data_IF_955604363774
#
_entry.id   IF_955604363774
#
_cell.length_a   1.000
_cell.length_b   1.000
_cell.length_c   1.000
_cell.angle_alpha   90.00
_cell.angle_beta   90.00
_cell.angle_gamma   90.00
#
_symmetry.space_group_name_H-M   'P 1'
#
loop_
_entity.id
_entity.type
_entity.pdbx_description
1 polymer ?
#
# COMPACT_ATOMS: atom_id res chain seq x y z
N UNK A 1 22.36 -13.00 3.75
CA UNK A 1 20.98 -14.38 3.63
C UNK A 1 19.67 -13.31 2.81
N UNK A 2 19.28 -13.70 1.80
CA UNK A 2 17.89 -13.28 1.66
C UNK A 2 16.65 -14.90 1.91
N UNK A 3 15.94 -14.11 2.56
CA UNK A 3 14.63 -15.32 3.00
C UNK A 3 13.09 -15.08 2.39
N UNK A 4 13.11 -15.72 1.99
CA UNK A 4 11.23 -15.38 1.66
C UNK A 4 10.19 -16.20 2.55
N UNK A 5 9.65 -15.28 3.18
CA UNK A 5 8.34 -15.65 4.04
C UNK A 5 6.78 -15.73 3.11
N UNK A 6 5.69 -16.39 3.13
CA UNK A 6 4.50 -16.02 2.95
C UNK A 6 3.94 -16.84 3.80
N UNK A 7 3.16 -16.11 4.39
CA UNK A 7 1.57 -16.70 5.22
C UNK A 7 0.78 -17.79 4.93
N UNK A 8 0.47 -17.65 3.48
CA UNK A 8 -0.75 -18.35 2.80
C UNK A 8 -0.08 -18.68 1.52
N UNK A 9 -0.15 -19.81 1.16
CA UNK A 9 0.48 -20.27 0.22
C UNK A 9 -1.17 -20.54 -0.70
N UNK A 10 -1.01 -19.84 -2.38
CA UNK A 10 -2.11 -19.94 -2.80
C UNK A 10 -1.75 -21.08 -3.88
N UNK A 11 -2.28 -22.32 -4.30
CA UNK A 11 -2.28 -23.21 -4.97
C UNK A 11 -3.59 -23.05 -6.14
N UNK A 12 -4.57 -23.31 -5.18
CA UNK A 12 -5.66 -22.96 -6.15
C UNK A 12 -6.63 -21.76 -5.73
N UNK A 13 -7.06 -21.28 -6.83
CA UNK A 13 -7.91 -20.23 -6.42
C UNK A 13 -8.74 -20.30 -6.02
N UNK A 14 -9.56 -21.32 -5.75
CA UNK A 14 -10.58 -21.56 -5.20
C UNK A 14 -10.70 -21.64 -3.23
N UNK A 15 -9.07 -21.78 -3.00
CA UNK A 15 -8.57 -22.09 -1.74
C UNK A 15 -7.23 -20.93 -1.50
N UNK A 16 -7.50 -19.51 -1.05
CA UNK A 16 -6.53 -18.68 -1.18
C UNK A 16 -5.90 -18.68 0.99
N UNK A 17 -6.63 -19.58 1.32
CA UNK A 17 -6.12 -19.52 2.75
C UNK A 17 -6.82 -17.92 3.68
N UNK A 18 -7.64 -16.96 3.08
CA UNK A 18 -8.17 -16.10 3.52
C UNK A 18 -9.14 -15.65 3.07
N UNK A 19 -10.25 -14.96 3.26
CA UNK A 19 -11.17 -14.18 2.91
C UNK A 19 -11.04 -13.33 1.72
N UNK A 20 -11.45 -13.55 0.10
CA UNK A 20 -10.88 -12.68 -0.50
C UNK A 20 -12.20 -11.27 -0.54
N UNK A 21 -13.01 -11.25 -0.13
CA UNK A 21 -13.18 -9.98 0.62
C UNK A 21 -12.91 -9.20 1.52
N UNK A 22 -12.45 -10.01 2.47
CA UNK A 22 -11.29 -9.05 3.23
C UNK A 22 -10.28 -8.51 2.90
N UNK A 23 -9.38 -8.81 1.69
CA UNK A 23 -8.23 -8.89 1.39
C UNK A 23 -8.99 -7.74 -0.18
N UNK A 24 -10.28 -7.59 -0.42
CA UNK A 24 -10.84 -6.45 -1.58
C UNK A 24 -11.20 -5.19 -0.29
N UNK A 25 -11.30 -5.27 0.48
CA UNK A 25 -11.76 -4.46 1.55
C UNK A 25 -10.67 -3.89 1.73
N UNK A 26 -9.17 -4.41 2.32
CA UNK A 26 -8.19 -4.06 2.51
C UNK A 26 -7.13 -2.96 1.74
N UNK A 27 -7.45 -3.73 0.66
CA UNK A 27 -7.15 -2.53 -0.29
C UNK A 27 -7.48 -1.72 -0.99
N UNK A 28 -8.90 -1.37 -0.27
CA UNK A 28 -9.41 0.11 -0.35
C UNK A 28 -9.67 0.69 1.01
N UNK A 29 -8.70 0.35 2.17
CA UNK A 29 -8.56 1.28 2.83
C UNK A 29 -9.18 0.64 4.49
N UNK A 30 -10.15 -0.48 4.46
CA UNK A 30 -10.63 -1.40 5.53
C UNK A 30 -9.11 -1.50 6.85
N UNK A 31 -9.13 -0.81 7.84
CA UNK A 31 -7.95 -0.80 8.65
C UNK A 31 -8.11 -1.72 9.74
N UNK A 32 -9.39 -2.38 10.51
CA UNK A 32 -10.05 -3.23 11.07
C UNK A 32 -9.45 -4.77 9.87
N UNK A 33 -9.46 -5.09 8.81
CA UNK A 33 -8.61 -6.08 8.12
C UNK A 33 -7.01 -5.92 8.12
N UNK A 34 -6.74 -4.95 8.13
CA UNK A 34 -5.23 -4.16 7.90
C UNK A 34 -4.62 -5.07 9.44
N UNK A 35 -5.48 -4.68 10.24
CA UNK A 35 -5.00 -5.16 11.99
C UNK A 35 -4.91 -7.07 11.87
N UNK A 36 -6.30 -7.58 10.78
CA UNK A 36 -6.00 -8.78 11.26
C UNK A 36 -5.09 -9.28 10.29
N UNK A 37 -5.02 -8.78 9.58
CA UNK A 37 -3.38 -9.03 8.34
C UNK A 37 -2.17 -9.06 8.77
N UNK A 38 -2.43 -8.21 9.42
CA UNK A 38 -0.95 -7.46 9.93
C UNK A 38 -0.09 -8.06 11.08
N UNK A 39 -1.11 -8.75 12.40
CA UNK A 39 -1.36 -9.14 13.20
C UNK A 39 -1.23 -10.73 12.77
N UNK A 40 -1.74 -11.37 11.75
CA UNK A 40 -1.59 -12.57 11.99
C UNK A 40 0.04 -13.36 11.03
N UNK A 41 0.08 -12.09 10.10
CA UNK A 41 1.69 -12.03 9.36
C UNK A 41 2.63 -12.51 10.66
N UNK A 42 2.55 -11.46 11.58
CA UNK A 42 3.74 -11.25 12.79
C UNK A 42 3.81 -12.59 13.45
N UNK A 43 2.35 -13.07 14.01
CA UNK A 43 2.39 -14.47 14.46
C UNK A 43 2.77 -15.71 13.66
N UNK A 44 2.82 -15.72 12.50
CA UNK A 44 3.27 -16.59 11.51
C UNK A 44 4.68 -16.72 11.53
N UNK A 45 5.31 -15.03 11.66
CA UNK A 45 6.82 -15.07 11.61
C UNK A 45 7.54 -15.41 12.63
N UNK A 46 6.99 -14.83 13.79
CA UNK A 46 7.42 -15.21 15.20
C UNK A 46 7.46 -16.90 14.98
N UNK A 47 7.12 -17.74 15.06
CA UNK A 47 6.35 -19.05 15.13
C UNK A 47 7.56 -19.88 14.10
N UNK A 48 7.90 -19.20 13.23
CA UNK A 48 8.44 -20.03 11.75
C UNK A 48 10.28 -19.41 11.76
N UNK A 49 10.11 -18.43 12.08
CA UNK A 49 11.15 -17.79 11.95
C UNK A 49 12.41 -17.22 13.29
N UNK A 50 11.69 -16.75 14.01
CA UNK A 50 12.28 -16.04 15.90
C UNK A 50 11.88 -17.11 17.18
N UNK A 51 11.36 -18.32 16.60
CA UNK A 51 11.26 -18.85 18.07
C UNK A 51 12.26 -19.61 18.45
N UNK A 52 13.40 -19.63 17.77
CA UNK A 52 14.80 -20.18 17.79
C UNK A 52 15.87 -19.61 18.58
N UNK A 53 15.85 -18.86 19.39
CA UNK A 53 17.56 -18.26 19.40
C UNK A 53 17.16 -17.21 20.26
N UNK A 54 18.66 -16.09 20.16
CA UNK A 54 18.69 -14.75 20.25
C UNK A 54 18.02 -13.76 18.82
N UNK A 55 17.33 -13.15 18.88
CA UNK A 55 16.47 -12.33 17.75
C UNK A 55 17.29 -11.10 18.16
N UNK A 56 18.10 -11.06 16.49
CA UNK A 56 19.11 -9.82 16.46
C UNK A 56 18.38 -8.37 15.92
N UNK A 57 18.91 -7.03 16.07
CA UNK A 57 17.96 -5.83 15.96
C UNK A 57 17.72 -5.87 14.19
N UNK A 58 16.23 -6.14 14.44
CA UNK A 58 15.04 -5.88 12.91
C UNK A 58 14.91 -4.73 13.00
N UNK A 59 14.57 -4.36 11.65
CA UNK A 59 14.32 -2.96 10.80
C UNK A 59 13.14 -3.75 9.95
N UNK A 60 12.33 -2.67 10.13
CA UNK A 60 11.36 -3.24 9.18
C UNK A 60 10.55 -2.08 8.66
N UNK A 61 11.02 -2.29 7.39
CA UNK A 61 10.47 -1.44 5.93
C UNK A 61 9.53 -1.47 5.38
N UNK A 62 8.69 -0.19 5.71
CA UNK A 62 7.31 -0.20 4.40
C UNK A 62 7.63 -0.17 2.94
N UNK A 63 6.55 -1.13 2.28
CA UNK A 63 6.83 -0.99 1.02
C UNK A 63 7.10 1.19 0.69
N UNK A 64 7.61 1.26 -1.02
CA UNK A 64 8.21 2.35 -1.09
C UNK A 64 6.53 3.17 -1.63
N UNK A 65 6.35 4.62 -0.95
CA UNK A 65 5.37 5.34 -1.21
C UNK A 65 5.93 6.81 -1.28
N UNK A 66 5.22 7.53 -2.35
CA UNK A 66 5.71 9.33 -2.08
C UNK A 66 5.03 9.76 -1.01
N UNK A 67 3.94 10.61 -1.08
CA UNK A 67 3.28 10.92 -0.31
C UNK A 67 1.90 10.32 0.73
N UNK A 68 1.01 9.60 -0.07
CA UNK A 68 -0.40 8.51 0.11
C UNK A 68 -0.04 7.09 0.61
N UNK A 69 -0.12 6.62 1.44
CA UNK A 69 0.84 5.37 2.36
C UNK A 69 -0.42 4.76 1.33
N UNK A 70 0.81 3.25 1.71
CA UNK A 70 -0.16 1.83 0.51
C UNK A 70 -0.88 1.34 1.49
N UNK A 71 -1.92 0.42 1.24
CA UNK A 71 -2.48 -0.54 2.14
C UNK A 71 -1.88 -1.54 2.81
N UNK A 72 -0.54 -2.04 2.57
CA UNK A 72 0.44 -2.76 2.97
C UNK A 72 1.25 -1.96 4.40
N UNK A 73 0.92 -0.55 4.32
CA UNK A 73 1.75 0.32 5.29
C UNK A 73 0.67 0.13 6.47
N UNK A 74 -0.81 0.26 6.65
CA UNK A 74 -1.62 0.00 7.58
C UNK A 74 -1.02 -1.17 8.11
N UNK A 75 -1.25 -2.56 7.26
CA UNK A 75 -0.97 -3.61 7.76
C UNK A 75 0.49 -4.00 8.52
N UNK A 76 1.59 -3.12 7.73
CA UNK A 76 3.01 -3.42 8.69
C UNK A 76 2.62 -2.51 9.97
N UNK A 77 2.11 -1.15 10.37
CA UNK A 77 1.90 -0.87 11.44
C UNK A 77 1.50 -2.33 12.60
N UNK A 78 0.16 -2.68 12.38
CA UNK A 78 -0.33 -4.05 12.80
C UNK A 78 0.56 -5.09 13.28
N UNK A 79 1.71 -5.70 12.25
CA UNK A 79 2.33 -6.30 12.09
C UNK A 79 3.66 -5.97 13.29
N UNK A 80 4.37 -4.81 13.07
CA UNK A 80 4.96 -3.99 13.83
C UNK A 80 4.31 -4.45 15.28
N UNK A 81 3.54 -3.62 15.50
CA UNK A 81 2.93 -3.71 16.91
C UNK A 81 2.94 -4.82 17.87
N UNK A 82 2.52 -5.83 17.22
CA UNK A 82 2.52 -7.49 17.09
C UNK A 82 3.73 -7.83 17.69
N UNK A 83 4.58 -7.74 16.68
CA UNK A 83 6.24 -7.86 17.02
C UNK A 83 6.54 -7.34 18.22
N UNK A 84 6.53 -5.86 18.26
CA UNK A 84 7.16 -5.41 19.09
C UNK A 84 6.50 -6.13 20.84
N UNK A 85 5.24 -6.22 20.87
CA UNK A 85 4.70 -6.85 22.28
C UNK A 85 5.31 -8.19 22.82
N UNK A 86 5.78 -9.13 20.86
CA UNK A 86 6.27 -10.28 21.61
C UNK A 86 7.56 -10.13 22.33
N UNK A 87 8.46 -9.47 21.14
CA UNK A 87 9.48 -8.49 21.53
C UNK A 87 9.87 -8.34 23.36
N UNK A 88 9.21 -7.67 23.45
CA UNK A 88 9.41 -6.69 24.44
C UNK A 88 9.47 -7.59 25.82
N UNK A 89 8.39 -8.68 25.49
CA UNK A 89 8.31 -9.58 26.26
C UNK A 89 9.01 -10.80 26.70
N UNK A 90 9.57 -10.95 25.48
CA UNK A 90 10.82 -12.27 25.56
C UNK A 90 12.47 -11.36 25.82
N UNK A 91 11.97 -9.98 26.09
CA UNK A 91 13.80 -9.38 26.90
C UNK A 91 14.85 -9.26 25.65
N UNK A 92 14.23 -8.95 24.40
CA UNK A 92 14.69 -8.87 22.77
C UNK A 92 14.37 -7.56 22.44
N UNK A 93 15.33 -6.98 21.37
CA UNK A 93 15.48 -5.33 20.78
C UNK A 93 14.14 -5.07 20.37
N UNK A 94 13.33 -3.80 20.63
CA UNK A 94 11.97 -3.88 19.42
C UNK A 94 12.61 -3.65 18.11
N UNK A 95 11.50 -3.54 17.17
CA UNK A 95 12.03 -3.32 15.95
C UNK A 95 12.45 -1.68 16.24
N UNK A 96 13.22 -1.35 15.02
CA UNK A 96 13.82 -0.18 14.17
C UNK A 96 12.60 0.17 12.82
N UNK A 97 12.47 1.29 12.65
CA UNK A 97 11.55 1.19 11.12
C UNK A 97 12.36 2.53 10.53
N UNK A 98 12.48 2.23 9.18
CA UNK A 98 12.50 3.10 7.91
C UNK A 98 11.64 2.97 6.93
N UNK A 99 11.73 4.19 5.95
CA UNK A 99 11.04 4.22 4.88
C UNK A 99 12.07 4.37 3.57
N UNK A 100 12.14 3.40 2.32
CA UNK A 100 12.32 3.30 1.24
C UNK A 100 11.59 5.01 0.66
N UNK A 101 12.31 6.11 0.01
CA UNK A 101 11.88 6.58 -0.60
C UNK A 101 11.88 6.69 -1.83
N UNK A 102 10.79 6.86 -2.59
CA UNK A 102 11.18 6.74 -3.79
C UNK A 102 10.70 8.40 -4.81
N UNK A 103 11.52 8.38 -5.57
CA UNK A 103 11.31 9.80 -6.09
C UNK A 103 11.00 9.27 -7.39
N UNK A 104 10.07 10.43 -7.74
CA UNK A 104 9.39 9.88 -9.41
C UNK A 104 9.75 10.75 -10.23
N UNK A 105 10.28 9.83 -11.09
CA UNK A 105 11.15 10.88 -12.14
C UNK A 105 10.45 11.37 -13.48
N UNK A 106 9.36 10.95 -13.29
CA UNK A 106 8.75 11.15 -14.58
C UNK A 106 7.57 12.01 -14.67
N UNK A 107 7.23 12.81 -15.67
CA UNK A 107 6.50 14.06 -15.68
C UNK A 107 5.45 14.22 -17.18
N UNK A 108 6.10 13.00 -17.70
CA UNK A 108 5.81 13.04 -19.31
C UNK A 108 4.64 11.63 -19.23
N UNK A 109 3.65 12.09 -20.70
CA UNK A 109 2.63 11.32 -21.05
C UNK A 109 2.56 9.98 -20.95
N UNK A 110 1.91 9.41 -19.79
CA UNK A 110 1.36 7.75 -19.93
C UNK A 110 0.98 7.45 -21.58
N UNK A 111 0.04 8.58 -22.14
CA UNK A 111 -0.94 8.10 -22.92
C UNK A 111 -0.42 7.78 -23.92
N UNK A 112 1.33 8.02 -24.79
CA UNK A 112 1.47 7.73 -26.04
C UNK A 112 3.01 6.67 -25.93
N UNK A 113 2.80 6.09 -24.58
CA UNK A 113 3.97 5.54 -24.81
C UNK A 113 3.97 3.66 -24.57
N UNK A 114 5.21 3.40 -25.83
CA UNK A 114 4.83 2.01 -26.25
C UNK A 114 5.72 1.05 -25.05
N UNK A 115 5.81 -0.56 -25.31
CA UNK A 115 6.07 -1.66 -24.24
C UNK A 115 7.35 -1.59 -24.03
N UNK A 116 8.50 -1.03 -24.32
CA UNK A 116 10.00 -0.83 -24.63
C UNK A 116 10.02 0.52 -23.84
N UNK A 117 9.77 1.56 -24.07
CA UNK A 117 9.11 3.18 -23.12
C UNK A 117 8.92 2.58 -22.35
N UNK A 118 7.71 1.53 -21.92
CA UNK A 118 7.53 1.42 -20.58
C UNK A 118 8.24 0.62 -19.44
N UNK A 119 9.31 0.03 -20.41
CA UNK A 119 10.39 -0.57 -19.67
C UNK A 119 11.83 0.56 -18.96
N UNK A 120 12.10 0.89 -19.80
CA UNK A 120 13.37 2.05 -19.78
C UNK A 120 12.90 3.41 -18.65
N UNK A 121 11.51 3.28 -18.89
CA UNK A 121 10.81 4.56 -17.53
C UNK A 121 10.73 3.68 -15.96
N UNK A 122 10.66 2.60 -15.96
CA UNK A 122 10.83 1.55 -14.86
C UNK A 122 12.34 1.61 -14.54
N UNK A 123 13.24 1.49 -15.29
CA UNK A 123 14.53 1.08 -14.88
C UNK A 123 15.14 2.87 -14.46
N UNK A 124 14.39 3.73 -14.06
CA UNK A 124 14.59 5.40 -14.32
C UNK A 124 13.89 5.54 -12.46
N UNK A 125 13.04 5.14 -11.83
CA UNK A 125 12.90 5.46 -10.47
C UNK A 125 14.07 5.50 -9.84
N UNK A 126 14.23 5.80 -9.03
CA UNK A 126 15.38 5.80 -7.60
C UNK A 126 14.58 6.03 -6.32
N UNK A 127 15.32 4.89 -5.96
CA UNK A 127 15.08 4.59 -4.24
C UNK A 127 15.99 5.05 -3.44
N UNK A 128 15.89 5.11 -2.44
CA UNK A 128 16.78 5.93 -1.29
C UNK A 128 16.70 5.63 0.24
N UNK A 129 17.51 4.70 0.58
CA UNK A 129 17.51 3.86 1.99
C UNK A 129 18.94 4.21 2.63
N UNK A 130 18.88 4.65 3.93
CA UNK A 130 20.10 4.89 4.83
C UNK A 130 20.73 3.71 5.05
N UNK A 131 21.77 3.19 4.41
CA UNK A 131 22.52 2.12 4.41
C UNK A 131 23.55 2.27 5.74
N UNK A 132 23.79 2.81 6.21
CA UNK A 132 24.75 3.71 7.85
C UNK A 132 23.65 3.08 9.06
N UNK A 133 22.60 3.65 8.72
CA UNK A 133 21.31 3.43 9.43
C UNK A 133 21.16 1.90 9.65
N UNK A 134 21.19 1.14 8.61
CA UNK A 134 20.48 -0.39 8.16
C UNK A 134 21.96 -1.33 8.76
N UNK A 135 23.21 -0.71 8.72
CA UNK A 135 25.04 -1.60 9.42
C UNK A 135 24.33 -2.59 9.90
N UNK A 136 24.20 -3.79 9.85
CA UNK A 136 24.44 -4.87 11.57
C UNK A 136 23.19 -4.92 11.71
N UNK A 137 22.25 -4.46 10.99
CA UNK A 137 20.70 -5.07 11.15
C UNK A 137 20.39 -6.38 10.51
N UNK A 138 19.19 -6.38 10.58
CA UNK A 138 18.37 -7.45 10.11
C UNK A 138 16.88 -6.71 8.82
N UNK A 139 16.36 -7.00 7.90
CA UNK A 139 15.78 -6.26 7.26
C UNK A 139 14.42 -6.99 7.19
N UNK A 140 13.50 -6.62 7.16
CA UNK A 140 12.76 -7.03 7.21
C UNK A 140 11.46 -6.31 6.40
N UNK A 141 11.43 -6.45 4.77
CA UNK A 141 10.42 -5.93 3.96
C UNK A 141 9.22 -6.81 3.89
N UNK A 142 7.85 -5.86 3.80
CA UNK A 142 6.21 -6.36 3.85
C UNK A 142 6.00 -5.82 2.78
N UNK A 143 5.29 -7.19 2.00
CA UNK A 143 4.21 -6.56 0.87
C UNK A 143 2.71 -7.69 1.14
N UNK A 144 1.37 -6.75 0.50
CA UNK A 144 0.52 -7.86 0.61
C UNK A 144 0.54 -9.42 -0.05
N UNK A 145 0.80 -9.09 -1.44
CA UNK A 145 0.72 -10.85 -1.96
C UNK A 145 1.73 -10.68 -3.00
N UNK A 146 2.18 -11.58 -3.15
CA UNK A 146 3.35 -12.45 -4.63
C UNK A 146 2.99 -13.40 -4.82
N UNK A 147 2.94 -12.24 -6.41
CA UNK A 147 2.01 -12.83 -7.76
C UNK A 147 3.51 -13.44 -8.57
N UNK A 148 3.78 -11.88 -8.93
CA UNK A 148 4.92 -12.63 -10.33
C UNK A 148 6.50 -11.91 -9.66
N UNK A 149 6.41 -11.84 -8.67
CA UNK A 149 8.21 -11.92 -7.64
C UNK A 149 8.47 -10.08 -8.27
N UNK A 150 7.86 -9.36 -9.21
CA UNK A 150 8.25 -7.60 -9.63
C UNK A 150 8.97 -7.00 -8.25
N UNK A 151 7.81 -7.12 -7.31
CA UNK A 151 8.36 -6.25 -6.06
C UNK A 151 9.70 -6.91 -5.18
N UNK A 152 9.93 -8.26 -5.59
CA UNK A 152 10.77 -8.91 -4.64
C UNK A 152 12.64 -8.56 -5.70
N UNK A 153 12.25 -8.45 -7.01
CA UNK A 153 13.13 -7.95 -7.84
C UNK A 153 13.69 -6.41 -8.18
N UNK A 154 12.40 -5.28 -7.39
CA UNK A 154 12.77 -4.07 -7.04
C UNK A 154 13.81 -3.89 -5.90
N UNK A 155 12.92 -4.68 -5.24
CA UNK A 155 13.60 -4.41 -3.69
C UNK A 155 15.62 -5.34 -3.83
N UNK A 156 15.32 -6.44 -4.45
CA UNK A 156 17.14 -7.32 -4.84
C UNK A 156 17.47 -6.08 -5.66
N UNK A 157 17.53 -5.45 -6.11
CA UNK A 157 17.64 -4.41 -7.40
C UNK A 157 18.28 -3.12 -6.28
N UNK A 158 17.43 -2.91 -5.65
CA UNK A 158 17.94 -2.01 -4.73
C UNK A 158 19.05 -2.46 -3.54
N UNK A 159 18.68 -3.21 -3.04
CA UNK A 159 19.75 -3.93 -2.21
C UNK A 159 21.22 -4.05 -2.51
N UNK A 160 21.14 -4.49 -4.19
CA UNK A 160 22.88 -3.99 -4.77
C UNK A 160 22.98 -2.92 -4.99
N UNK A 161 22.07 -2.58 -5.48
CA UNK A 161 22.76 -0.80 -5.96
C UNK A 161 22.85 -0.20 -4.65
N UNK A 162 22.60 -0.23 -3.31
CA UNK A 162 23.31 0.16 -2.05
C UNK A 162 24.29 -0.59 -1.77
N UNK A 163 24.71 -2.29 -1.67
CA UNK A 163 25.19 -2.87 -1.88
C UNK A 163 24.83 -3.20 -0.23
N UNK A 164 24.36 -3.10 0.50
CA UNK A 164 23.38 -3.83 1.54
C UNK A 164 23.84 -5.59 1.58
N UNK A 165 24.77 -5.29 2.95
CA UNK A 165 25.16 -6.55 3.25
C UNK A 165 24.45 -7.37 4.16
N UNK A 166 23.12 -6.95 5.01
CA UNK A 166 22.05 -7.37 5.46
C UNK A 166 21.68 -9.01 4.82
N UNK A 167 21.35 -9.40 6.34
CA UNK A 167 20.31 -10.63 6.23
C UNK A 167 19.05 -9.71 6.20
N UNK A 168 18.06 -10.31 4.69
CA UNK A 168 16.68 -9.59 4.32
C UNK A 168 15.83 -10.63 4.27
N UNK A 169 14.86 -10.45 5.39
CA UNK A 169 13.56 -11.20 5.16
C UNK A 169 12.37 -10.50 3.69
N UNK A 170 12.09 -11.25 3.03
CA UNK A 170 10.92 -10.60 2.39
C UNK A 170 9.66 -11.19 2.41
N UNK A 171 8.82 -10.53 3.74
CA UNK A 171 7.26 -11.04 4.23
C UNK A 171 6.35 -10.80 2.76
N UNK A 172 5.64 -11.85 3.11
CA UNK A 172 4.01 -11.71 2.00
C UNK A 172 3.39 -12.27 3.04
N UNK A 173 2.25 -11.73 2.99
CA UNK A 173 0.90 -12.25 3.89
C UNK A 173 0.35 -12.98 2.82
N UNK A 174 0.35 -13.25 1.52
CA UNK A 174 -0.06 -14.50 0.36
C UNK A 174 1.01 -14.34 -0.89
N UNK A 175 1.19 -15.73 -1.13
CA UNK A 175 1.57 -15.98 -2.51
C UNK A 175 1.36 -17.30 -3.55
N UNK A 176 0.99 -16.41 -4.34
CA UNK A 176 0.27 -17.38 -5.42
C UNK A 176 1.72 -18.44 -6.00
N UNK A 177 1.65 -19.58 -5.52
CA UNK A 177 2.89 -20.43 -5.90
C UNK A 177 2.33 -21.48 -7.07
N UNK A 178 1.35 -21.42 -7.74
CA UNK A 178 0.63 -22.11 -8.77
C UNK A 178 1.04 -21.21 -9.62
N UNK A 179 1.93 -21.66 -10.69
CA UNK A 179 2.96 -20.55 -11.95
C UNK A 179 1.55 -20.95 -13.37
N UNK A 180 0.23 -21.85 -13.05
CA UNK A 180 -0.10 -22.22 -14.15
C UNK A 180 -1.22 -21.32 -13.73
N UNK A 181 -2.02 -20.36 -12.86
CA UNK A 181 -2.73 -19.48 -12.38
C UNK A 181 -2.13 -18.15 -12.89
N UNK A 182 -3.01 -17.58 -13.65
CA UNK A 182 -2.82 -16.22 -14.61
C UNK A 182 -2.63 -15.03 -13.58
N UNK A 183 -1.76 -14.37 -13.78
CA UNK A 183 -1.01 -13.19 -12.99
C UNK A 183 -2.24 -12.21 -12.61
N UNK A 184 -2.95 -12.54 -13.47
CA UNK A 184 -4.51 -11.07 -13.40
C UNK A 184 -5.66 -11.81 -12.11
N UNK A 185 -5.39 -12.71 -11.24
CA UNK A 185 -5.87 -12.91 -10.38
C UNK A 185 -5.50 -12.83 -9.15
N UNK A 186 -4.46 -11.54 -8.82
CA UNK A 186 -4.44 -10.26 -8.18
C UNK A 186 -5.45 -9.39 -8.38
N UNK A 187 -6.09 -8.86 -9.72
CA UNK A 187 -6.71 -8.22 -9.63
C UNK A 187 -8.32 -8.67 -9.16
N UNK A 188 -8.74 -10.18 -9.39
CA UNK A 188 -9.41 -10.73 -9.44
C UNK A 188 -10.00 -10.60 -7.35
N UNK A 189 -8.74 -10.83 -6.74
CA UNK A 189 -9.00 -10.42 -5.27
C UNK A 189 -8.99 -8.65 -4.93
N UNK A 190 -8.00 -8.26 -5.67
CA UNK A 190 -8.54 -6.95 -5.51
C UNK A 190 -9.88 -6.32 -5.78
N UNK A 191 -10.67 -6.56 -6.30
CA UNK A 191 -11.74 -5.82 -6.73
C UNK A 191 -13.22 -7.61 -6.42
N UNK A 192 -12.41 -7.84 -5.32
CA UNK A 192 -13.66 -9.24 -5.56
C UNK A 192 -15.55 -8.45 -4.88
N UNK A 193 -14.96 -7.71 -3.70
CA UNK A 193 -16.46 -7.25 -3.20
C UNK A 193 -16.48 -5.84 -3.74
N UNK A 194 -15.66 -4.63 -4.20
CA UNK A 194 -15.62 -3.51 -4.84
C UNK A 194 -15.68 -3.55 -6.19
N UNK A 195 -16.70 -3.66 -6.97
CA UNK A 195 -17.02 -3.71 -8.00
C UNK A 195 -17.20 -2.15 -8.90
N UNK A 196 -17.64 -1.49 -8.06
CA UNK A 196 -17.64 0.14 -8.65
C UNK A 196 -17.52 1.36 -7.00
N UNK A 197 -17.85 2.33 -7.48
CA UNK A 197 -17.22 3.99 -6.64
C UNK A 197 -18.33 3.49 -5.53
N UNK A 198 -19.75 3.28 -5.51
CA UNK A 198 -20.25 2.90 -4.35
C UNK A 198 -20.53 1.77 -3.68
N UNK A 199 -19.67 0.86 -4.04
CA UNK A 199 -18.74 -0.13 -2.84
C UNK A 199 -18.17 -0.13 -1.76
N UNK A 200 -17.71 2.07 -1.89
CA UNK A 200 -16.90 2.19 -1.00
C UNK A 200 -17.70 2.99 0.10
N UNK A 201 -19.01 3.00 -0.04
CA UNK A 201 -19.56 3.75 1.29
C UNK A 201 -19.32 3.06 2.50
N UNK A 202 -19.34 1.95 2.87
CA UNK A 202 -19.80 0.91 3.80
C UNK A 202 -17.95 1.12 4.32
N UNK A 203 -17.03 1.25 3.46
CA UNK A 203 -15.71 1.37 3.81
C UNK A 203 -15.03 2.49 3.92
N UNK A 204 -15.66 3.63 3.38
CA UNK A 204 -14.87 5.19 3.78
C UNK A 204 -15.78 5.75 4.50
N UNK A 205 -16.97 5.16 5.32
CA UNK A 205 -17.93 5.44 6.28
C UNK A 205 -17.61 4.98 7.85
N UNK A 206 -17.12 3.76 7.35
CA UNK A 206 -16.68 3.54 8.40
C UNK A 206 -15.88 3.80 9.90
N UNK A 207 -15.65 3.49 10.92
CA UNK A 207 -14.76 3.96 11.98
C UNK A 207 -13.47 4.08 11.97
N UNK A 208 -12.97 2.89 11.46
CA UNK A 208 -11.37 2.37 10.64
C UNK A 208 -11.34 2.70 8.98
N UNK A 209 -11.29 3.57 8.59
CA UNK A 209 -11.24 3.93 7.55
C UNK A 209 -9.88 4.70 7.49
N UNK A 210 -8.96 3.78 6.66
CA UNK A 210 -7.31 4.18 6.23
C UNK A 210 -7.38 4.56 4.58
N UNK A 211 -7.36 6.12 3.96
CA UNK A 211 -6.83 6.32 3.26
C UNK A 211 -5.70 5.87 2.64
N UNK A 212 -5.49 5.57 1.23
CA UNK A 212 -3.99 4.85 0.50
C UNK A 212 -4.35 5.19 -0.95
N UNK A 213 -2.69 5.24 -1.77
CA UNK A 213 -2.87 5.09 -2.71
C UNK A 213 -3.94 4.49 -3.58
N UNK A 214 -4.53 3.29 -3.30
CA UNK A 214 -5.48 3.24 -4.07
C UNK A 214 -6.59 3.44 -4.24
N UNK A 215 -7.41 3.57 -3.20
CA UNK A 215 -8.62 4.34 -3.29
C UNK A 215 -8.69 5.99 -3.99
N UNK A 216 -7.70 6.52 -3.78
CA UNK A 216 -7.40 7.58 -3.87
C UNK A 216 -7.67 8.05 -5.82
N UNK A 217 -6.80 7.11 -6.73
CA UNK A 217 -6.54 6.72 -7.90
C UNK A 217 -7.86 5.95 -8.56
N UNK A 218 -8.29 5.22 -7.59
CA UNK A 218 -9.81 5.17 -8.09
C UNK A 218 -10.37 5.67 -8.29
N UNK A 219 -10.85 6.55 -7.46
CA UNK A 219 -11.77 7.67 -6.89
C UNK A 219 -11.71 8.87 -8.34
N UNK A 220 -10.16 8.86 -8.65
CA UNK A 220 -10.11 9.95 -9.56
C UNK A 220 -9.88 9.44 -10.74
N UNK A 221 -9.82 8.51 -11.23
CA UNK A 221 -10.09 7.72 -12.31
C UNK A 221 -11.40 7.48 -12.40
N UNK A 222 -12.58 7.69 -12.12
CA UNK A 222 -13.50 7.20 -11.89
C UNK A 222 -15.11 7.89 -12.89
N UNK A 223 -15.40 7.64 -13.56
CA UNK A 223 -16.63 8.00 -14.25
C UNK A 223 -16.73 9.47 -13.69
N UNK A 224 -17.41 10.45 -14.00
CA UNK A 224 -17.09 12.08 -13.14
C UNK A 224 -18.79 11.95 -13.35
N UNK A 225 -19.51 11.04 -13.70
CA UNK A 225 -21.16 11.30 -13.07
C UNK A 225 -21.42 10.78 -12.43
N UNK A 226 -20.76 9.53 -12.16
CA UNK A 226 -20.67 8.40 -11.07
C UNK A 226 -20.17 9.47 -9.73
N UNK A 227 -18.77 9.75 -9.90
CA UNK A 227 -17.97 10.62 -8.93
C UNK A 227 -18.32 11.45 -8.15
N UNK A 228 -19.28 12.51 -8.74
CA UNK A 228 -20.27 13.87 -8.55
C UNK A 228 -21.25 12.95 -7.38
N UNK A 229 -22.04 12.31 -7.97
CA UNK A 229 -22.99 11.04 -7.32
C UNK A 229 -22.28 10.73 -5.81
N UNK A 230 -21.17 9.76 -5.91
CA UNK A 230 -20.44 9.15 -4.37
C UNK A 230 -20.12 10.39 -3.72
N UNK A 231 -19.51 11.52 -3.90
CA UNK A 231 -19.68 12.93 -3.54
C UNK A 231 -20.45 13.58 -2.91
N UNK A 232 -21.77 13.18 -3.14
CA UNK A 232 -22.58 14.29 -2.63
C UNK A 232 -23.23 13.49 -0.74
N UNK A 233 -22.81 12.14 -0.78
CA UNK A 233 -23.29 11.31 0.56
C UNK A 233 -21.86 11.34 1.31
N UNK A 234 -20.91 12.05 1.41
CA UNK A 234 -19.87 11.91 1.54
C UNK A 234 -19.75 13.32 3.01
N UNK A 235 -18.94 12.92 4.13
CA UNK A 235 -18.60 14.12 4.46
C UNK A 235 -17.36 15.42 4.46
N UNK A 236 -17.69 16.32 4.37
CA UNK A 236 -16.57 17.11 4.46
C UNK A 236 -14.81 16.71 4.99
N UNK A 237 -15.14 16.16 6.19
CA UNK A 237 -13.73 15.64 6.05
C UNK A 237 -12.99 14.28 5.17
N UNK A 238 -14.44 14.05 4.64
CA UNK A 238 -13.35 12.72 3.73
C UNK A 238 -12.92 13.42 2.33
N UNK A 239 -14.12 14.46 1.83
CA UNK A 239 -13.73 15.12 0.95
C UNK A 239 -12.51 15.80 0.99
N UNK A 240 -11.99 16.39 2.26
CA UNK A 240 -10.84 17.29 2.41
C UNK A 240 -9.35 16.68 2.15
N UNK A 241 -9.85 15.49 3.01
CA UNK A 241 -9.13 14.09 3.02
C UNK A 241 -8.41 13.80 1.75
N UNK A 242 -9.34 13.28 0.71
CA UNK A 242 -8.89 13.04 -0.75
C UNK A 242 -8.50 13.80 -1.42
N UNK A 243 -9.17 15.05 -1.35
CA UNK A 243 -8.22 16.59 -1.83
C UNK A 243 -6.69 16.67 -1.43
N UNK A 244 -6.04 16.69 -0.06
CA UNK A 244 -4.90 16.54 0.64
C UNK A 244 -4.16 15.56 -0.24
N UNK A 245 -4.67 14.60 0.15
CA UNK A 245 -3.75 13.44 -0.35
C UNK A 245 -3.52 13.71 -2.45
N UNK A 246 -4.57 13.58 -2.72
CA UNK A 246 -4.62 13.86 -4.17
C UNK A 246 -3.35 14.85 -4.43
N UNK A 247 -3.35 16.57 -3.91
CA UNK A 247 -2.48 17.20 -4.20
C UNK A 247 -1.04 17.25 -3.58
N UNK A 248 -0.85 16.43 -2.73
CA UNK A 248 0.16 16.11 -1.70
C UNK A 248 1.02 15.08 -2.90
N UNK A 249 0.60 14.31 -3.60
CA UNK A 249 0.76 13.32 -3.91
C UNK A 249 1.17 13.61 -6.04
N UNK A 250 0.59 15.08 -6.16
CA UNK A 250 0.85 15.90 -7.28
C UNK A 250 0.12 15.17 -8.09
N UNK A 251 -1.07 14.95 -7.80
CA UNK A 251 -2.05 14.70 -9.01
C UNK A 251 -2.92 15.47 -9.74
N UNK A 252 -2.61 16.85 -9.08
CA UNK A 252 -2.96 17.78 -10.00
C UNK A 252 -2.31 18.20 -11.55
N UNK A 253 -1.38 17.18 -11.42
CA UNK A 253 -0.27 17.66 -12.78
C UNK A 253 -0.83 16.24 -14.32
N UNK A 254 -1.67 15.52 -13.31
CA UNK A 254 -2.01 14.75 -14.21
C UNK A 254 -3.45 14.61 -14.64
N UNK A 255 -3.39 14.82 -16.38
CA UNK A 255 -4.62 15.15 -16.98
C UNK A 255 -5.87 13.97 -16.50
N UNK A 256 -5.58 12.54 -16.50
CA UNK A 256 -6.52 11.67 -16.43
C UNK A 256 -7.24 11.97 -15.01
N UNK A 257 -6.59 12.63 -13.99
CA UNK A 257 -7.31 13.03 -12.74
C UNK A 257 -7.93 14.75 -12.90
N UNK A 258 -7.69 14.96 -13.95
CA UNK A 258 -7.80 16.30 -13.73
C UNK A 258 -9.61 16.77 -13.35
N UNK A 259 -10.28 16.07 -14.31
CA UNK A 259 -11.96 16.00 -14.72
C UNK A 259 -12.56 16.35 -13.18
N UNK A 260 -11.98 14.95 -12.04
CA UNK A 260 -12.72 14.73 -11.29
C UNK A 260 -11.81 15.39 -9.91
N UNK A 261 -10.61 15.92 -10.08
CA UNK A 261 -10.18 16.72 -9.01
C UNK A 261 -10.50 18.01 -8.97
N UNK A 262 -10.61 19.02 -10.42
CA UNK A 262 -11.40 20.16 -10.55
C UNK A 262 -12.82 20.14 -9.69
N UNK A 263 -13.65 18.97 -10.01
CA UNK A 263 -15.02 19.23 -9.06
C UNK A 263 -14.77 18.99 -7.33
N UNK A 264 -13.62 18.55 -7.44
CA UNK A 264 -13.15 18.42 -5.73
C UNK A 264 -13.06 19.65 -5.18
N UNK A 265 -12.02 20.48 -6.03
CA UNK A 265 -11.28 22.02 -5.44
C UNK A 265 -12.89 22.84 -5.63
N UNK A 266 -13.71 22.77 -6.78
CA UNK A 266 -14.47 23.79 -6.84
C UNK A 266 -15.54 23.22 -5.44
N UNK A 267 -16.00 22.20 -5.16
CA UNK A 267 -17.14 21.89 -4.05
C UNK A 267 -16.27 22.36 -3.00
N UNK A 268 -15.02 22.64 -2.66
CA UNK A 268 -14.40 22.95 -1.30
C UNK A 268 -14.02 24.57 -1.21
N UNK A 269 -13.48 24.79 -2.19
CA UNK A 269 -13.31 26.87 -2.57
C UNK A 269 -14.75 27.82 -2.93
N UNK A 270 -15.38 27.06 -3.77
CA UNK A 270 -16.73 28.01 -3.76
C UNK A 270 -18.03 27.53 -2.93
N UNK A 271 -18.12 26.75 -2.66
CA UNK A 271 -19.18 26.83 -1.04
C UNK A 271 -18.82 27.89 -0.48
N UNK A 272 -17.48 27.97 0.16
CA UNK A 272 -16.90 29.02 1.11
C UNK A 272 -17.55 30.22 0.69
N UNK A 273 -17.38 30.56 -0.85
CA UNK A 273 -17.62 31.99 -1.43
C UNK A 273 -19.14 32.45 -0.87
N UNK A 274 -20.09 31.04 -1.51
CA UNK A 274 -21.58 31.56 -1.15
C UNK A 274 -22.16 31.83 0.27
N UNK A 275 -21.69 31.28 1.30
CA UNK A 275 -21.85 32.06 2.29
C UNK A 275 -21.49 32.90 2.65
N UNK A 276 -20.58 33.50 2.40
CA UNK A 276 -20.00 35.06 2.74
C UNK A 276 -21.04 36.39 1.90
N UNK A 277 -22.18 36.02 0.84
CA UNK A 277 -23.09 36.61 0.44
C UNK A 277 -24.08 36.75 0.64
N UNK A 278 -24.58 36.10 1.85
CA UNK A 278 -25.92 37.05 2.43
C UNK A 278 -25.35 37.36 4.37
N UNK A 279 -24.31 37.68 4.56
CA UNK A 279 -24.03 38.03 6.05
C UNK A 279 -24.13 39.66 5.71
N UNK A 280 -25.17 40.50 5.17
CA UNK A 280 -25.03 42.18 5.68
C UNK A 280 -26.81 42.68 5.07
#
# INVERSE_FOLDING_TARGET
>A
MITTYSLHKIIDTNDVGFSPDDYSRFKFGDDAVAEKFGTQLAQGFIDQHLGTGPVPQLVVVSSPYSFIPTATFAMKNYFSYRLNRWLALNGYPIIQETKVHRTITYKEDYGNLDAEQRLQLIGNDSFHIDREFLKDKVIVFLDDIRITGSHERMILKMADTYQLTNDIYLLYFAELQNKAIHPNFENHLNYHCVKNIFDLDDIVSGERFAINTRIVKYLLNYDADAFRVFLQNKSEKFINLLYDMAIGNGYHTIDAYQQNLEYLSNHLFQRTHKSLKHGN
#
